data_IF_163687061101
#
_entry.id   IF_163687061101
#
_cell.length_a   1.000
_cell.length_b   1.000
_cell.length_c   1.000
_cell.angle_alpha   90.00
_cell.angle_beta   90.00
_cell.angle_gamma   90.00
#
_symmetry.space_group_name_H-M   'P 1'
#
loop_
_entity.id
_entity.type
_entity.pdbx_description
1 polymer ?
#
# COMPACT_ATOMS: atom_id res chain seq x y z
N UNK A 1 3.71 0.09 9.06
CA UNK A 1 2.40 -1.25 8.81
C UNK A 1 3.32 -2.76 9.64
N UNK A 2 4.59 -3.31 8.89
CA UNK A 2 5.20 -4.85 9.09
C UNK A 2 5.65 -4.24 10.54
N UNK A 3 6.72 -3.23 10.53
CA UNK A 3 7.13 -3.14 11.84
C UNK A 3 6.20 -3.49 12.91
N UNK A 4 4.97 -2.53 13.43
CA UNK A 4 3.71 -3.01 14.24
C UNK A 4 3.68 -3.99 14.66
N UNK A 5 3.04 -4.62 13.36
CA UNK A 5 3.05 -5.93 13.57
C UNK A 5 3.95 -6.85 14.11
N UNK A 6 5.13 -6.89 13.98
CA UNK A 6 6.01 -7.92 14.75
C UNK A 6 6.56 -6.98 15.90
N UNK A 7 6.62 -5.93 16.76
CA UNK A 7 6.39 -4.89 17.79
C UNK A 7 5.27 -5.97 18.66
N UNK A 8 4.12 -5.82 18.22
CA UNK A 8 2.87 -6.36 18.85
C UNK A 8 2.60 -7.81 18.91
N UNK A 9 3.24 -8.59 18.29
CA UNK A 9 3.45 -10.43 18.24
C UNK A 9 4.91 -10.89 18.02
N UNK A 10 5.11 -11.16 19.22
CA UNK A 10 6.97 -11.34 19.36
C UNK A 10 7.09 -13.02 18.55
N UNK A 11 5.76 -14.05 18.26
CA UNK A 11 5.81 -15.34 17.75
C UNK A 11 6.43 -14.73 16.16
N UNK A 12 5.88 -13.65 15.56
CA UNK A 12 6.01 -13.74 14.29
C UNK A 12 7.11 -13.23 14.02
N UNK A 13 7.71 -14.01 12.94
CA UNK A 13 9.48 -14.17 11.95
C UNK A 13 9.63 -12.78 11.45
N UNK A 14 8.11 -12.86 10.29
CA UNK A 14 8.40 -11.74 9.21
C UNK A 14 6.75 -11.37 8.67
N UNK A 15 6.36 -10.28 7.65
CA UNK A 15 5.92 -10.38 7.31
C UNK A 15 5.64 -9.89 5.99
N UNK A 16 4.97 -9.83 4.89
CA UNK A 16 5.17 -9.81 3.09
C UNK A 16 3.89 -8.71 3.02
N UNK A 17 4.26 -7.95 2.48
CA UNK A 17 2.88 -6.71 1.63
C UNK A 17 3.02 -6.48 0.12
N UNK A 18 1.80 -6.37 -0.44
CA UNK A 18 1.78 -6.17 -1.68
C UNK A 18 0.52 -5.47 -1.92
N UNK A 19 0.97 -3.94 -2.14
CA UNK A 19 0.06 -2.98 -1.78
C UNK A 19 -0.17 -2.20 -3.18
N UNK A 20 -1.78 -2.21 -3.44
CA UNK A 20 -1.58 -1.28 -5.01
C UNK A 20 -1.70 0.05 -4.57
N UNK A 21 -0.78 1.25 -5.21
CA UNK A 21 -1.48 2.50 -4.69
C UNK A 21 -2.96 2.42 -6.10
N UNK A 22 -4.20 2.67 -5.78
CA UNK A 22 -4.88 2.99 -6.73
C UNK A 22 -5.20 3.94 -6.84
N UNK A 23 -5.02 5.10 -8.27
CA UNK A 23 -4.87 5.97 -7.96
C UNK A 23 -6.61 6.79 -8.06
N UNK A 24 -6.77 7.79 -7.41
CA UNK A 24 -7.88 8.17 -7.29
C UNK A 24 -7.67 10.15 -7.70
N UNK A 25 -7.55 10.39 -9.13
CA UNK A 25 -6.61 11.82 -9.88
C UNK A 25 -8.23 12.13 -9.22
N UNK A 26 -7.81 13.96 -8.94
CA UNK A 26 -8.37 14.94 -9.16
C UNK A 26 -9.54 15.39 -10.18
N UNK A 27 -10.08 15.52 -10.35
CA UNK A 27 -11.25 15.99 -11.58
C UNK A 27 -11.00 17.45 -11.80
N UNK A 28 -10.53 17.68 -12.81
CA UNK A 28 -10.64 19.15 -13.60
C UNK A 28 -11.83 19.60 -14.02
N UNK A 29 -12.99 20.27 -13.18
CA UNK A 29 -14.19 21.02 -13.80
C UNK A 29 -13.80 22.32 -14.22
N UNK A 30 -12.88 22.72 -14.26
CA UNK A 30 -13.36 24.37 -14.56
C UNK A 30 -13.41 23.99 -16.37
N UNK A 31 -13.71 23.11 -16.65
CA UNK A 31 -14.42 23.57 -18.36
C UNK A 31 -15.61 23.61 -18.09
N UNK A 32 -16.44 22.73 -16.95
CA UNK A 32 -17.81 23.39 -16.67
C UNK A 32 -17.80 24.59 -15.47
N UNK A 33 -16.75 25.30 -15.42
CA UNK A 33 -16.81 26.33 -14.77
C UNK A 33 -16.83 26.40 -13.48
N UNK A 34 -16.63 25.29 -12.69
CA UNK A 34 -16.83 24.69 -11.42
C UNK A 34 -14.99 24.72 -10.79
N UNK A 35 -15.06 25.06 -9.42
CA UNK A 35 -13.84 24.72 -8.87
C UNK A 35 -14.29 23.47 -8.61
N UNK A 36 -13.17 22.75 -8.02
CA UNK A 36 -12.81 21.13 -7.06
C UNK A 36 -11.74 20.91 -6.22
N UNK A 37 -12.84 21.20 -5.08
CA UNK A 37 -11.60 21.12 -3.88
C UNK A 37 -11.67 19.66 -3.08
N UNK A 38 -10.71 19.38 -3.82
CA UNK A 38 -10.46 17.69 -3.85
C UNK A 38 -11.54 16.78 -3.63
N UNK A 39 -12.96 17.08 -4.28
CA UNK A 39 -14.13 16.55 -3.62
C UNK A 39 -14.50 15.31 -5.10
N UNK A 40 -14.23 15.44 -6.25
CA UNK A 40 -14.69 14.82 -7.08
C UNK A 40 -13.37 14.03 -7.48
N UNK A 41 -13.34 12.95 -7.65
CA UNK A 41 -11.99 12.19 -8.44
C UNK A 41 -12.74 10.93 -9.24
N UNK A 42 -11.44 10.65 -9.86
CA UNK A 42 -11.48 9.54 -11.32
C UNK A 42 -11.00 8.63 -10.54
N UNK A 43 -11.12 7.60 -9.98
CA UNK A 43 -10.78 6.23 -9.94
C UNK A 43 -10.23 4.82 -10.90
N UNK A 44 -9.32 5.31 -11.48
CA UNK A 44 -8.54 4.51 -12.71
C UNK A 44 -8.24 3.22 -12.56
N UNK A 45 -8.76 1.73 -13.54
CA UNK A 45 -8.36 1.30 -13.42
C UNK A 45 -7.17 0.54 -12.81
N UNK A 46 -6.84 0.94 -14.28
CA UNK A 46 -5.13 0.77 -15.16
C UNK A 46 -4.72 2.21 -15.28
N UNK A 47 -2.94 2.13 -15.40
CA UNK A 47 -2.04 1.07 -14.60
C UNK A 47 -2.16 1.57 -12.85
N UNK A 48 -1.84 0.84 -12.05
CA UNK A 48 -1.59 1.22 -11.20
C UNK A 48 0.12 0.88 -10.20
N UNK A 49 0.37 1.51 -9.32
CA UNK A 49 1.62 1.89 -8.52
C UNK A 49 1.51 0.34 -8.10
N UNK A 50 2.25 -0.77 -8.29
CA UNK A 50 2.55 -1.49 -7.26
C UNK A 50 4.09 -1.81 -6.34
N UNK A 51 3.53 -1.81 -5.09
CA UNK A 51 4.38 -1.40 -3.90
C UNK A 51 4.66 -2.97 -3.41
N UNK A 52 5.66 -3.72 -2.86
CA UNK A 52 5.99 -4.08 -2.34
C UNK A 52 7.23 -4.51 -1.19
N UNK A 53 7.09 -5.27 -0.25
CA UNK A 53 7.95 -4.94 0.61
C UNK A 53 7.68 -6.36 2.04
N UNK A 54 8.88 -6.82 2.31
CA UNK A 54 8.84 -8.14 3.27
C UNK A 54 10.09 -6.69 4.36
N UNK A 55 8.87 -7.09 6.07
CA UNK A 55 9.66 -6.61 7.14
C UNK A 55 9.80 -8.06 7.95
N UNK A 56 11.13 -8.06 8.40
CA UNK A 56 11.59 -9.28 8.82
C UNK A 56 12.51 -8.90 10.09
N UNK A 57 12.60 -9.70 11.22
CA UNK A 57 13.15 -9.53 12.13
C UNK A 57 14.68 -9.61 12.28
N UNK A 58 15.67 -8.52 12.71
CA UNK A 58 17.00 -9.06 12.84
C UNK A 58 17.66 -10.46 12.78
N UNK A 59 17.02 -11.26 13.64
CA UNK A 59 16.83 -12.67 14.83
C UNK A 59 16.14 -13.51 13.62
N UNK A 60 15.24 -13.54 12.93
CA UNK A 60 14.33 -14.48 12.21
C UNK A 60 15.19 -15.41 11.80
N UNK A 61 14.87 -17.04 11.88
CA UNK A 61 15.56 -18.01 11.34
C UNK A 61 15.08 -17.96 9.83
N UNK A 62 16.02 -19.07 9.58
CA UNK A 62 15.69 -19.34 7.54
C UNK A 62 14.84 -19.78 7.56
N UNK A 63 13.60 -19.35 6.81
CA UNK A 63 12.36 -19.59 5.94
C UNK A 63 12.40 -20.62 5.34
N UNK A 64 13.04 -21.53 5.03
CA UNK A 64 13.10 -22.71 4.66
C UNK A 64 11.66 -22.91 3.26
N UNK A 65 10.78 -23.95 3.33
CA UNK A 65 9.80 -23.76 2.35
C UNK A 65 8.39 -22.89 2.30
N UNK A 66 8.58 -21.85 3.49
CA UNK A 66 7.78 -21.61 3.50
C UNK A 66 7.16 -20.42 2.59
N UNK A 67 8.08 -20.30 1.58
CA UNK A 67 7.89 -18.94 0.30
C UNK A 67 8.98 -19.64 -0.82
#
# INVERSE_FOLDING_TARGET
>A
MGEAVLQARPEVAEIRMSMLNKHHFVVDLSPFGMANDNEVFYASDRPFGQIEGTVTRDDAPEPGFAW
#
